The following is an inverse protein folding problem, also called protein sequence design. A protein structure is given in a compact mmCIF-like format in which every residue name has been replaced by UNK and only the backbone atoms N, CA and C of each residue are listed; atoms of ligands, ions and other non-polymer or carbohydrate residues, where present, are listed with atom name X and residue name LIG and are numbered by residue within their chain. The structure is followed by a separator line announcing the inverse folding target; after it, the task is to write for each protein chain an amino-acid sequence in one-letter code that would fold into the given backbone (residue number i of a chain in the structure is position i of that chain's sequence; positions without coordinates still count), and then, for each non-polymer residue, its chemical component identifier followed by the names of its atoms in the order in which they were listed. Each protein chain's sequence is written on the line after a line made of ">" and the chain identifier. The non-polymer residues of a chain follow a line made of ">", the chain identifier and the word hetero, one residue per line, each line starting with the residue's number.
data_IF_623112875715
#
_entry.id   IF_623112875715
#
_cell.length_a   1.000
_cell.length_b   1.000
_cell.length_c   1.000
_cell.angle_alpha   90.00
_cell.angle_beta   90.00
_cell.angle_gamma   90.00
#
_symmetry.space_group_name_H-M   'P 1'
#
loop_
_entity.id
_entity.type
_entity.pdbx_description
1 polymer ?
#
# COMPACT_ATOMS: atom_id res chain seq x y z
N UNK A 1 23.69 7.88 3.78
CA UNK A 1 22.46 9.20 3.43
C UNK A 1 23.77 10.19 4.08
N UNK A 2 23.21 11.16 2.74
CA UNK A 2 24.61 12.28 3.16
C UNK A 2 23.78 13.33 3.11
N UNK A 3 24.00 14.31 4.46
CA UNK A 3 24.06 15.72 4.44
C UNK A 3 22.86 16.38 4.48
N UNK A 4 21.56 15.43 5.00
CA UNK A 4 20.52 16.61 5.47
C UNK A 4 19.59 16.82 6.92
N UNK A 5 21.04 17.52 7.61
CA UNK A 5 20.55 16.48 9.05
C UNK A 5 19.53 17.60 9.18
N UNK A 6 19.00 18.42 8.98
CA UNK A 6 17.55 19.11 9.49
C UNK A 6 16.21 18.98 8.94
N UNK A 7 16.10 17.81 8.11
CA UNK A 7 15.16 17.60 6.94
C UNK A 7 13.91 16.71 8.00
N UNK A 8 12.94 17.51 8.28
CA UNK A 8 11.95 16.89 8.88
C UNK A 8 11.46 15.49 8.31
N UNK A 9 10.66 14.31 9.13
CA UNK A 9 10.23 13.59 8.58
C UNK A 9 8.99 13.06 9.08
N UNK A 10 7.86 13.48 9.56
CA UNK A 10 6.60 12.80 9.78
C UNK A 10 6.12 11.65 9.72
N UNK A 11 6.07 10.65 10.72
CA UNK A 11 5.17 9.70 10.58
C UNK A 11 3.63 9.63 11.68
N UNK A 12 3.01 10.10 10.41
CA UNK A 12 1.56 10.50 10.75
C UNK A 12 0.70 9.46 10.51
N UNK A 13 0.94 8.49 10.77
CA UNK A 13 -0.15 7.33 11.46
C UNK A 13 -0.07 6.41 12.88
N UNK A 14 -1.17 6.63 13.39
CA UNK A 14 -1.13 6.17 14.71
C UNK A 14 -0.87 4.11 14.64
N UNK A 15 -1.28 3.93 13.80
CA UNK A 15 -0.65 2.46 13.35
C UNK A 15 0.80 2.61 13.15
N UNK A 16 1.28 2.75 12.34
CA UNK A 16 2.57 3.06 11.78
C UNK A 16 3.44 2.92 13.20
N UNK A 17 3.06 4.35 13.80
CA UNK A 17 3.76 4.35 15.57
C UNK A 17 3.67 3.06 16.29
N UNK A 18 2.55 2.14 16.64
CA UNK A 18 2.48 1.54 16.71
C UNK A 18 3.20 -0.04 16.60
N UNK A 19 3.14 0.15 15.34
CA UNK A 19 4.45 -1.21 14.69
C UNK A 19 5.13 -0.97 14.62
N UNK A 20 5.86 0.15 14.42
CA UNK A 20 7.33 0.53 14.98
C UNK A 20 7.78 0.59 16.11
N UNK A 21 7.25 0.47 17.17
CA UNK A 21 7.45 0.41 18.54
C UNK A 21 7.26 -1.46 19.06
N UNK A 22 6.56 -2.05 18.23
CA UNK A 22 6.58 -3.30 18.34
C UNK A 22 7.56 -4.11 17.15
N UNK A 23 8.25 -3.52 16.33
CA UNK A 23 9.88 -3.81 15.82
C UNK A 23 10.78 -3.64 16.84
N UNK A 24 10.75 -2.73 17.24
CA UNK A 24 11.78 -1.95 18.19
C UNK A 24 12.05 -3.06 19.23
N UNK A 25 10.88 -3.63 19.77
CA UNK A 25 10.58 -4.60 20.91
C UNK A 25 11.18 -6.17 20.60
N UNK A 26 11.00 -6.69 19.25
CA UNK A 26 11.21 -7.64 18.79
C UNK A 26 12.68 -7.67 17.65
N UNK A 27 13.17 -6.70 17.89
CA UNK A 27 14.43 -6.61 17.12
C UNK A 27 15.07 -7.88 16.81
N UNK A 28 15.50 -8.12 17.99
CA UNK A 28 16.70 -9.52 17.73
C UNK A 28 15.89 -11.07 17.64
N UNK A 29 14.84 -10.66 17.56
CA UNK A 29 14.07 -12.25 17.24
C UNK A 29 13.09 -11.97 15.49
N UNK A 30 13.59 -10.65 15.23
CA UNK A 30 12.81 -10.43 13.72
C UNK A 30 13.65 -9.86 12.75
N UNK A 31 14.90 -9.26 13.18
CA UNK A 31 15.66 -8.15 12.34
C UNK A 31 16.60 -9.61 12.24
N UNK A 32 16.74 -9.19 10.65
CA UNK A 32 17.90 -9.72 9.81
C UNK A 32 19.31 -9.50 10.47
N UNK A 33 20.30 -10.56 9.90
CA UNK A 33 21.53 -9.84 9.73
C UNK A 33 22.64 -8.82 9.91
N UNK A 34 21.91 -8.20 8.71
CA UNK A 34 22.17 -6.86 8.87
C UNK A 34 21.61 -5.70 9.55
N UNK A 35 20.44 -5.50 10.34
CA UNK A 35 19.65 -4.71 10.88
C UNK A 35 20.29 -5.07 12.27
N UNK A 36 20.66 -6.31 12.72
CA UNK A 36 20.88 -6.47 14.05
C UNK A 36 22.52 -6.13 13.90
N UNK A 37 23.40 -6.13 13.08
CA UNK A 37 24.81 -5.43 13.21
C UNK A 37 24.57 -4.17 13.08
N UNK A 38 23.58 -3.73 12.64
CA UNK A 38 23.30 -1.96 13.05
C UNK A 38 23.17 -1.55 14.55
N UNK A 39 22.08 -2.63 14.70
CA UNK A 39 21.57 -2.49 16.75
C UNK A 39 22.92 -2.66 17.65
N UNK A 40 23.92 -3.74 16.68
CA UNK A 40 24.72 -3.98 17.99
C UNK A 40 25.74 -2.63 17.59
N UNK A 41 26.11 -1.86 16.98
CA UNK A 41 26.72 -0.52 16.75
C UNK A 41 26.19 0.47 17.44
N UNK A 42 24.75 0.57 18.08
CA UNK A 42 24.05 1.40 18.29
C UNK A 42 23.19 2.25 17.30
N UNK A 43 23.15 1.98 16.37
CA UNK A 43 21.92 2.38 15.16
C UNK A 43 20.85 1.49 15.36
N UNK A 44 19.90 2.43 15.65
CA UNK A 44 18.46 1.78 15.25
C UNK A 44 17.79 1.97 13.79
N UNK A 45 18.00 1.35 12.93
CA UNK A 45 17.66 1.22 11.29
C UNK A 45 16.11 1.91 11.24
N UNK A 46 15.10 2.18 12.22
CA UNK A 46 14.02 2.50 12.20
C UNK A 46 14.22 3.89 12.61
N UNK A 47 15.25 4.44 12.99
CA UNK A 47 15.08 5.72 13.68
C UNK A 47 16.30 6.34 13.54
N UNK A 48 16.38 7.67 13.29
CA UNK A 48 17.17 8.75 12.85
C UNK A 48 16.65 10.24 12.89
N UNK A 49 18.16 10.98 13.65
CA UNK A 49 17.77 12.39 14.06
C UNK A 49 15.86 13.73 13.83
N UNK A 50 15.93 13.64 12.80
CA UNK A 50 14.98 14.13 11.84
C UNK A 50 13.70 13.49 11.77
N UNK A 51 13.82 12.34 12.34
CA UNK A 51 12.28 11.34 12.62
C UNK A 51 11.35 12.09 13.78
N UNK A 52 10.36 12.44 13.48
CA UNK A 52 8.62 12.80 14.44
C UNK A 52 7.80 11.72 14.35
N UNK A 53 7.35 11.57 15.09
CA UNK A 53 6.04 10.81 15.32
C UNK A 53 4.52 11.84 15.59
N UNK A 54 3.73 11.66 15.47
CA UNK A 54 2.58 12.08 15.69
C UNK A 54 1.60 11.10 16.42
N UNK A 55 1.24 11.76 17.46
CA UNK A 55 0.39 9.97 18.36
C UNK A 55 -1.18 11.11 18.10
N UNK A 56 -1.68 12.23 18.58
CA UNK A 56 -2.84 13.04 19.00
C UNK A 56 -3.48 13.56 17.30
N UNK A 57 -4.36 14.07 17.32
CA UNK A 57 -5.21 14.47 16.38
C UNK A 57 -4.44 16.09 16.25
N UNK A 58 -4.34 16.50 17.34
CA UNK A 58 -3.63 17.99 16.95
C UNK A 58 -2.33 18.17 16.77
N UNK A 59 -1.31 17.30 17.07
CA UNK A 59 -0.07 16.79 16.68
C UNK A 59 -0.27 17.03 14.94
N UNK A 60 -1.29 15.99 14.81
CA UNK A 60 -1.45 16.03 12.92
C UNK A 60 -1.88 17.24 12.38
N UNK A 61 -2.69 17.95 12.91
CA UNK A 61 -2.71 19.19 12.39
C UNK A 61 -2.07 20.26 12.26
N UNK A 62 -0.90 20.28 13.33
CA UNK A 62 0.50 21.21 13.39
C UNK A 62 1.40 21.17 12.66
N UNK A 63 1.59 19.58 12.07
CA UNK A 63 2.46 19.52 10.77
C UNK A 63 2.01 20.31 9.83
N UNK A 64 0.63 20.45 9.00
CA UNK A 64 0.20 21.45 8.32
C UNK A 64 0.03 22.84 8.36
N UNK A 65 0.71 23.27 9.51
CA UNK A 65 1.10 24.87 9.78
C UNK A 65 2.70 24.85 10.13
N UNK A 66 3.43 23.72 9.79
CA UNK A 66 5.17 23.62 9.55
C UNK A 66 5.31 23.98 8.48
N UNK A 67 5.83 25.56 8.23
CA UNK A 67 6.41 25.98 6.78
C UNK A 67 7.95 25.49 6.20
N UNK A 68 8.42 24.54 7.42
CA UNK A 68 9.62 24.37 6.73
C UNK A 68 9.55 23.12 5.76
N UNK A 69 10.94 22.77 4.99
CA UNK A 69 10.49 21.28 4.15
C UNK A 69 10.38 20.08 4.81
N UNK A 70 9.88 19.41 4.46
CA UNK A 70 9.28 18.59 5.76
C UNK A 70 8.71 16.86 4.65
N UNK A 71 8.86 16.12 4.62
CA UNK A 71 8.17 14.15 4.48
C UNK A 71 6.91 14.31 5.48
N UNK A 72 6.05 13.85 5.33
CA UNK A 72 4.87 13.08 5.59
C UNK A 72 4.37 11.98 5.21
N UNK A 73 5.00 10.98 6.39
CA UNK A 73 4.30 9.78 5.85
C UNK A 73 2.65 9.64 6.55
N UNK A 74 2.17 9.63 5.78
CA UNK A 74 0.45 9.00 6.58
C UNK A 74 -0.08 8.00 5.60
N UNK A 75 -0.86 7.39 6.04
CA UNK A 75 -2.23 6.69 6.02
C UNK A 75 -3.40 6.79 5.77
N UNK A 76 -4.34 6.35 4.76
CA UNK A 76 -4.06 4.98 4.02
C UNK A 76 -3.49 5.03 3.05
N UNK A 77 -2.98 4.41 2.30
CA UNK A 77 -2.47 4.16 1.04
C UNK A 77 -2.95 4.62 -0.48
N UNK A 78 -4.60 4.37 -0.27
CA UNK A 78 -4.91 4.80 -1.30
C UNK A 78 -5.62 5.87 -1.11
N UNK A 79 -5.27 6.93 -0.14
CA UNK A 79 -6.21 8.17 0.04
C UNK A 79 -7.35 8.10 0.47
N UNK A 80 -8.27 7.24 0.21
CA UNK A 80 -9.99 7.38 0.92
C UNK A 80 -10.29 7.49 2.50
N UNK A 81 -9.57 7.01 3.69
CA UNK A 81 -9.24 7.31 4.27
C UNK A 81 -7.95 7.60 5.29
N UNK A 82 -8.26 7.97 7.14
CA UNK A 82 -7.34 8.12 7.39
C UNK A 82 -6.86 10.17 7.56
N UNK A 83 -5.53 10.48 7.79
CA UNK A 83 -5.08 11.39 8.12
C UNK A 83 -4.58 11.74 6.77
N UNK A 84 -4.01 11.02 6.14
CA UNK A 84 -3.82 11.27 4.64
C UNK A 84 -4.64 12.38 4.18
N UNK A 85 -5.59 12.21 4.25
CA UNK A 85 -6.81 13.35 3.58
C UNK A 85 -7.31 14.56 4.08
N UNK A 86 -6.22 14.77 5.06
CA UNK A 86 -6.46 16.28 5.95
C UNK A 86 -5.22 16.83 5.34
N UNK A 87 -4.22 15.87 5.11
CA UNK A 87 -2.79 16.44 4.47
C UNK A 87 -2.89 17.10 3.07
N UNK A 88 -3.62 15.85 2.60
CA UNK A 88 -3.94 16.24 0.72
C UNK A 88 -4.68 17.62 1.03
N UNK A 89 -5.90 18.00 1.67
CA UNK A 89 -6.82 19.01 1.64
C UNK A 89 -5.75 20.08 2.02
N UNK A 90 -4.62 19.94 2.71
CA UNK A 90 -4.52 21.70 2.62
C UNK A 90 -3.17 21.72 2.22
N UNK A 91 -2.39 20.65 0.70
CA UNK A 91 -1.03 20.61 0.37
C UNK A 91 -1.35 20.18 -1.32
N UNK A 92 -2.09 19.56 -1.35
CA UNK A 92 -2.51 19.12 -2.71
C UNK A 92 -2.74 20.34 -3.79
N UNK A 93 -3.08 21.51 -3.46
CA UNK A 93 -3.28 22.46 -4.75
C UNK A 93 -2.10 23.50 -4.95
N UNK A 94 -1.14 23.06 -3.93
CA UNK A 94 0.44 23.98 -3.81
C UNK A 94 1.41 23.15 -4.65
N UNK A 95 1.86 23.53 -5.98
CA UNK A 95 2.99 23.22 -6.92
C UNK A 95 4.12 22.90 -6.53
N UNK A 96 4.33 23.29 -5.11
CA UNK A 96 5.50 23.15 -4.91
C UNK A 96 5.72 22.01 -4.36
N UNK A 97 4.58 20.82 -3.58
CA UNK A 97 4.58 19.70 -2.82
C UNK A 97 4.56 19.00 -4.17
N UNK A 98 5.12 18.19 -3.55
CA UNK A 98 4.89 16.06 -4.16
C UNK A 98 4.28 15.46 -3.26
N UNK A 99 3.37 14.91 -3.88
CA UNK A 99 2.49 13.25 -3.92
C UNK A 99 3.39 12.34 -4.15
N UNK A 100 3.89 11.36 -3.42
CA UNK A 100 4.23 10.28 -3.65
C UNK A 100 3.58 8.81 -3.22
N UNK A 101 3.13 8.06 -4.21
CA UNK A 101 2.03 6.73 -3.85
C UNK A 101 3.55 6.05 -3.97
N UNK A 102 3.86 5.19 -2.73
CA UNK A 102 4.63 3.99 -2.60
C UNK A 102 4.09 2.83 -3.30
N UNK A 103 2.67 2.67 -3.15
CA UNK A 103 1.81 1.35 -3.49
C UNK A 103 1.09 1.47 -4.56
N UNK A 104 0.08 0.44 -5.32
CA UNK A 104 -0.83 -0.41 -5.96
C UNK A 104 -1.96 1.09 -5.23
N UNK A 105 -2.59 1.33 -6.55
CA UNK A 105 -4.04 2.66 -6.30
C UNK A 105 -4.85 1.59 -6.92
N UNK A 106 -6.00 1.07 -6.26
CA UNK A 106 -7.36 0.76 -6.93
C UNK A 106 -8.28 1.50 -7.56
N UNK A 107 -8.57 0.98 -8.59
CA UNK A 107 -9.33 1.19 -9.37
C UNK A 107 -11.05 1.88 -8.25
N UNK A 108 -11.53 3.01 -8.69
CA UNK A 108 -11.84 3.93 -7.80
C UNK A 108 -12.03 4.85 -6.52
N UNK A 109 -10.43 4.23 -6.32
CA UNK A 109 -9.78 5.36 -5.05
C UNK A 109 -9.50 6.92 -5.40
N UNK A 110 -9.44 7.44 -4.37
CA UNK A 110 -8.78 8.80 -4.74
C UNK A 110 -6.97 9.02 -4.79
N UNK A 111 -5.92 8.14 -4.77
CA UNK A 111 -5.02 7.80 -5.19
C UNK A 111 -5.22 7.40 -6.91
N UNK A 112 -6.05 6.74 -7.24
CA UNK A 112 -5.79 5.95 -8.39
C UNK A 112 -6.50 7.35 -9.33
N UNK A 113 -7.33 8.41 -8.86
CA UNK A 113 -7.85 9.36 -9.99
C UNK A 113 -6.35 10.26 -10.01
N UNK A 114 -5.75 10.63 -8.44
CA UNK A 114 -4.56 11.26 -8.89
C UNK A 114 -3.78 10.81 -9.56
N UNK A 115 -3.19 9.70 -9.56
CA UNK A 115 -2.09 9.04 -10.65
C UNK A 115 -2.60 8.84 -12.14
N UNK A 116 -3.60 8.61 -12.92
CA UNK A 116 -4.42 8.95 -13.82
C UNK A 116 -4.44 10.69 -14.19
N UNK A 117 -4.24 11.84 -13.99
CA UNK A 117 -4.28 12.58 -13.66
C UNK A 117 -5.23 13.60 -13.47
N UNK A 118 -5.91 13.25 -12.25
CA UNK A 118 -6.99 14.23 -12.16
C UNK A 118 -6.80 15.97 -12.19
N UNK A 119 -7.28 16.87 -12.63
CA UNK A 119 -7.37 17.72 -12.22
C UNK A 119 -8.17 18.22 -10.96
N UNK A 120 -8.98 18.36 -10.31
CA UNK A 120 -9.57 18.62 -9.62
C UNK A 120 -9.80 17.30 -8.53
N UNK A 121 -10.31 17.22 -7.46
CA UNK A 121 -10.98 16.20 -6.81
C UNK A 121 -11.69 16.74 -5.60
N UNK A 122 -12.71 15.45 -5.31
CA UNK A 122 -13.06 16.14 -3.22
C UNK A 122 -12.71 15.20 -2.62
N UNK A 123 -12.44 16.39 -1.66
CA UNK A 123 -11.83 15.77 -0.38
C UNK A 123 -12.91 16.65 0.44
N UNK A 124 -13.21 16.21 1.95
CA UNK A 124 -15.09 16.37 2.49
C UNK A 124 -15.76 17.34 1.75
N UNK A 125 -16.42 16.76 0.98
CA UNK A 125 -17.37 17.34 0.11
C UNK A 125 -16.70 18.81 -0.62
N UNK A 126 -15.66 19.43 -0.37
CA UNK A 126 -14.51 20.26 -0.66
C UNK A 126 -14.13 20.05 -2.71
N UNK A 127 -14.38 20.82 -3.40
CA UNK A 127 -13.04 20.39 -4.47
C UNK A 127 -11.82 21.35 -4.33
N UNK A 128 -11.08 20.20 -4.74
CA UNK A 128 -9.74 20.87 -4.32
C UNK A 128 -8.99 20.91 -5.86
N UNK A 129 -8.13 21.83 -6.32
CA UNK A 129 -7.52 21.61 -7.40
C UNK A 129 -6.25 20.82 -7.10
N UNK A 130 -5.84 19.64 -8.30
CA UNK A 130 -4.29 19.47 -7.93
C UNK A 130 -3.12 19.89 -8.47
N UNK A 131 -2.46 20.68 -7.81
CA UNK A 131 -1.56 21.44 -8.53
C UNK A 131 -0.14 20.78 -7.72
N UNK A 132 -0.11 20.56 -7.09
CA UNK A 132 1.09 19.36 -6.53
C UNK A 132 1.56 18.23 -7.65
N UNK A 133 2.84 18.26 -7.75
CA UNK A 133 3.20 17.29 -8.42
C UNK A 133 3.22 15.54 -8.52
N UNK A 134 2.40 14.98 -8.73
CA UNK A 134 2.30 13.56 -8.88
C UNK A 134 3.20 12.23 -9.12
N UNK A 135 3.93 11.85 -7.96
CA UNK A 135 4.73 10.83 -8.51
C UNK A 135 4.86 9.12 -7.98
N UNK A 136 5.04 8.33 -8.98
CA UNK A 136 4.95 6.90 -8.26
C UNK A 136 6.44 6.20 -8.09
N UNK A 137 6.84 5.73 -6.93
CA UNK A 137 7.66 4.79 -6.29
C UNK A 137 7.72 3.35 -6.90
N UNK A 138 7.79 2.66 -7.89
CA UNK A 138 8.00 1.28 -8.34
C UNK A 138 8.66 0.65 -7.34
N UNK A 139 8.61 -0.70 -6.77
CA UNK A 139 9.73 -1.55 -6.19
C UNK A 139 9.78 -1.69 -4.33
N UNK A 140 8.92 -0.82 -3.85
CA UNK A 140 8.87 -0.57 -2.07
C UNK A 140 7.77 -1.81 -2.00
N UNK A 141 6.83 -2.32 -2.92
CA UNK A 141 5.54 -3.11 -2.26
C UNK A 141 6.13 -4.33 -1.81
N UNK A 142 5.83 -4.83 -0.66
CA UNK A 142 5.85 -5.78 0.00
C UNK A 142 5.05 -6.92 -0.39
N UNK A 143 4.40 -6.83 -1.21
CA UNK A 143 3.28 -7.73 -2.09
C UNK A 143 3.97 -8.29 -3.46
N UNK A 144 4.01 -10.20 -3.69
CA UNK A 144 5.25 -10.75 -4.32
C UNK A 144 4.73 -10.50 -6.08
N UNK A 145 5.21 -9.83 -6.62
CA UNK A 145 4.85 -10.12 -8.50
C UNK A 145 4.78 -11.34 -8.98
N UNK A 146 4.27 -11.41 -10.32
CA UNK A 146 3.76 -12.39 -10.69
C UNK A 146 4.92 -13.53 -10.98
N UNK A 147 5.79 -13.45 -11.01
CA UNK A 147 7.59 -14.59 -10.90
C UNK A 147 7.17 -15.03 -9.32
N UNK A 148 7.45 -14.17 -8.40
CA UNK A 148 7.29 -14.62 -7.12
C UNK A 148 5.46 -15.48 -6.26
N UNK A 149 4.63 -14.95 -7.20
CA UNK A 149 3.52 -15.59 -7.38
C UNK A 149 3.14 -17.11 -7.83
N UNK A 150 4.41 -17.29 -8.64
CA UNK A 150 4.43 -18.62 -9.92
C UNK A 150 5.78 -19.58 -8.97
N UNK A 151 6.44 -18.72 -8.68
CA UNK A 151 7.51 -19.29 -7.39
C UNK A 151 6.99 -19.89 -6.53
N UNK A 152 6.07 -19.58 -5.50
CA UNK A 152 5.15 -19.83 -4.76
C UNK A 152 4.49 -20.97 -5.21
N UNK A 153 3.62 -20.80 -5.88
CA UNK A 153 2.94 -21.98 -6.46
C UNK A 153 3.78 -23.12 -6.68
N UNK A 154 4.61 -22.83 -7.55
CA UNK A 154 5.73 -23.84 -7.47
C UNK A 154 6.48 -24.72 -6.43
N UNK A 155 6.42 -23.85 -5.35
CA UNK A 155 6.86 -24.59 -4.30
C UNK A 155 5.99 -25.14 -3.52
N UNK A 156 5.30 -25.99 -3.67
CA UNK A 156 4.03 -26.84 -3.76
C UNK A 156 4.33 -28.48 -3.96
N UNK A 157 4.77 -29.34 -3.15
CA UNK A 157 5.39 -30.20 -3.34
C UNK A 157 4.21 -31.33 -4.35
N UNK A 158 2.78 -31.25 -3.59
CA UNK A 158 1.85 -32.03 -4.80
C UNK A 158 0.92 -30.63 -5.34
N UNK A 159 0.55 -30.74 -6.68
CA UNK A 159 -0.34 -29.75 -7.47
C UNK A 159 -1.60 -29.49 -6.92
N UNK A 160 -1.80 -28.08 -6.20
CA UNK A 160 -2.87 -28.26 -5.84
C UNK A 160 -4.01 -28.17 -6.63
N UNK A 161 -4.82 -28.79 -5.79
CA UNK A 161 -6.51 -29.52 -6.58
C UNK A 161 -7.22 -28.14 -7.74
N UNK A 162 -7.50 -26.93 -6.47
CA UNK A 162 -7.83 -26.09 -7.03
C UNK A 162 -7.21 -24.38 -6.94
N UNK A 163 -7.02 -23.81 -7.67
CA UNK A 163 -6.62 -22.54 -7.32
C UNK A 163 -7.23 -21.33 -7.50
N UNK A 164 -7.48 -20.09 -6.59
CA UNK A 164 -8.39 -19.43 -6.52
C UNK A 164 -7.13 -18.40 -6.55
N UNK A 165 -7.52 -17.21 -8.04
CA UNK A 165 -7.11 -15.83 -8.07
C UNK A 165 -8.41 -14.97 -7.13
N UNK A 166 -7.55 -13.79 -6.28
CA UNK A 166 -8.39 -12.94 -5.20
C UNK A 166 -7.76 -12.29 -5.46
N UNK A 167 -8.26 -11.01 -4.75
CA UNK A 167 -7.79 -9.56 -4.60
C UNK A 167 -7.16 -8.95 -5.19
N UNK A 168 -7.22 -8.83 -6.03
CA UNK A 168 -6.84 -7.77 -7.46
C UNK A 168 -8.10 -6.89 -8.57
N UNK A 169 -7.76 -6.70 -9.44
CA UNK A 169 -8.86 -6.11 -10.25
C UNK A 169 -9.02 -7.24 -11.21
N UNK A 170 -10.43 -7.52 -11.76
CA UNK A 170 -11.03 -8.37 -12.19
C UNK A 170 -10.15 -8.67 -13.52
N UNK A 171 -9.82 -7.95 -14.33
CA UNK A 171 -8.66 -8.12 -15.67
C UNK A 171 -8.10 -9.28 -15.56
N UNK A 172 -7.17 -8.52 -14.22
CA UNK A 172 -5.40 -9.24 -13.70
C UNK A 172 -5.91 -10.44 -13.22
N UNK A 173 -6.47 -10.46 -12.07
CA UNK A 173 -6.91 -11.45 -11.63
C UNK A 173 -7.32 -13.07 -12.92
N UNK A 174 -8.59 -12.32 -13.91
CA UNK A 174 -8.79 -13.61 -14.36
C UNK A 174 -7.45 -14.10 -15.65
N UNK A 175 -6.53 -12.95 -16.16
CA UNK A 175 -5.65 -13.10 -16.81
C UNK A 175 -4.47 -14.20 -16.15
N UNK A 176 -4.36 -13.96 -14.57
CA UNK A 176 -3.26 -14.91 -14.31
C UNK A 176 -3.81 -16.17 -13.87
N UNK A 177 -5.51 -16.08 -13.46
CA UNK A 177 -5.54 -17.67 -13.09
C UNK A 177 -5.83 -18.50 -14.64
N UNK A 178 -5.94 -17.40 -15.70
CA UNK A 178 -5.94 -18.02 -17.07
C UNK A 178 -4.60 -18.30 -17.51
N UNK A 179 -3.47 -17.80 -16.45
CA UNK A 179 -1.65 -17.87 -17.39
C UNK A 179 -1.72 -19.31 -15.96
N UNK A 180 -2.52 -19.91 -14.52
CA UNK A 180 -2.03 -20.97 -14.42
C UNK A 180 -2.42 -21.86 -15.14
N UNK A 181 -3.87 -21.82 -15.40
CA UNK A 181 -3.92 -23.00 -16.49
C UNK A 181 -3.19 -23.37 -17.62
N UNK A 182 -2.87 -22.64 -18.47
CA UNK A 182 -2.42 -22.76 -19.90
C UNK A 182 -0.44 -23.37 -19.81
N UNK A 183 -0.12 -22.58 -18.55
CA UNK A 183 1.40 -22.90 -18.54
C UNK A 183 1.49 -23.73 -17.69
N UNK A 184 0.89 -23.71 -16.70
CA UNK A 184 0.92 -25.14 -15.58
C UNK A 184 0.28 -26.34 -15.08
N UNK A 185 -0.91 -25.75 -16.04
CA UNK A 185 -2.23 -27.32 -15.92
C UNK A 185 -2.44 -27.47 -14.73
N UNK A 186 -2.77 -26.13 -13.93
CA UNK A 186 -3.58 -25.89 -12.48
C UNK A 186 -5.25 -25.59 -13.14
N UNK A 187 -6.47 -25.76 -12.25
CA UNK A 187 -7.33 -25.63 -11.80
C UNK A 187 -7.49 -24.42 -11.42
N UNK A 188 -7.09 -23.51 -12.08
CA UNK A 188 -7.59 -22.24 -11.64
C UNK A 188 -8.64 -21.09 -12.30
N UNK A 189 -9.36 -20.51 -10.91
CA UNK A 189 -9.93 -19.62 -11.19
C UNK A 189 -9.79 -18.17 -10.52
N UNK A 190 -11.19 -17.30 -11.28
CA UNK A 190 -10.70 -16.10 -10.33
C UNK A 190 -12.44 -15.83 -10.06
N UNK A 191 -12.66 -15.92 -9.08
CA UNK A 191 -14.02 -16.22 -8.65
C UNK A 191 -14.50 -14.89 -8.33
N UNK A 192 -15.44 -13.88 -8.60
CA UNK A 192 -16.12 -12.56 -8.03
C UNK A 192 -16.74 -12.83 -6.97
N UNK A 193 -17.02 -12.02 -6.36
CA UNK A 193 -17.38 -12.06 -4.64
C UNK A 193 -18.88 -12.28 -4.53
N UNK A 194 -19.21 -13.30 -3.72
CA UNK A 194 -20.58 -13.93 -3.78
C UNK A 194 -20.14 -15.20 -4.78
N UNK A 195 -19.31 -16.18 -4.95
CA UNK A 195 -19.23 -16.79 -5.91
C UNK A 195 -19.14 -18.37 -4.54
N UNK A 196 -20.13 -19.44 -4.35
CA UNK A 196 -19.45 -20.35 -3.95
C UNK A 196 -19.47 -21.66 -4.29
N UNK A 197 -17.84 -22.10 -3.67
CA UNK A 197 -17.11 -23.40 -4.03
C UNK A 197 -17.51 -24.08 -2.47
N UNK A 198 -18.07 -25.72 -3.00
CA UNK A 198 -17.81 -26.71 -2.08
C UNK A 198 -15.75 -27.17 -1.85
N UNK A 199 -15.28 -26.68 -1.39
CA UNK A 199 -13.88 -27.49 -1.36
C UNK A 199 -13.86 -29.03 -0.89
N UNK A 200 -14.72 -29.89 -0.28
CA UNK A 200 -14.87 -31.08 -0.24
C UNK A 200 -15.02 -31.92 -1.39
N UNK A 201 -16.00 -31.12 -2.19
CA UNK A 201 -16.47 -32.03 -3.48
C UNK A 201 -16.02 -31.39 -4.50
N UNK A 202 -15.17 -30.38 -4.39
CA UNK A 202 -14.05 -29.71 -5.32
C UNK A 202 -15.36 -28.91 -6.20
N UNK A 203 -16.37 -28.30 -6.59
CA UNK A 203 -17.43 -27.95 -7.40
C UNK A 203 -17.74 -26.67 -6.89
N UNK A 204 -17.78 -26.10 -7.64
CA UNK A 204 -18.82 -24.73 -7.98
C UNK A 204 -20.05 -25.00 -7.46
N UNK A 205 -20.50 -24.73 -6.38
CA UNK A 205 -22.23 -24.46 -6.12
C UNK A 205 -23.20 -23.38 -6.72
N UNK A 206 -22.33 -22.22 -7.01
CA UNK A 206 -22.90 -20.89 -7.23
C UNK A 206 -21.92 -20.15 -8.13
N UNK A 207 -21.85 -19.80 -8.90
CA UNK A 207 -20.75 -18.66 -9.56
C UNK A 207 -21.69 -17.01 -9.69
N UNK A 208 -21.40 -16.25 -8.93
CA UNK A 208 -21.63 -14.99 -9.45
C UNK A 208 -21.07 -14.58 -10.35
N UNK A 209 -21.95 -13.76 -10.74
CA UNK A 209 -21.84 -12.70 -11.98
C UNK A 209 -21.39 -11.22 -11.73
N UNK A 210 -20.03 -10.69 -12.20
CA UNK A 210 -19.30 -10.01 -11.60
C UNK A 210 -20.12 -7.96 -11.53
N UNK A 211 -20.56 -7.33 -11.14
CA UNK A 211 -21.11 -6.07 -10.61
C UNK A 211 -19.57 -5.33 -11.55
N UNK A 212 -19.78 -5.17 -12.81
CA UNK A 212 -19.20 -3.46 -13.48
C UNK A 212 -19.57 -2.19 -12.38
N UNK A 213 -18.69 -2.38 -11.49
CA UNK A 213 -18.34 -0.87 -11.21
C UNK A 213 -18.71 0.31 -12.31
N UNK A 214 -19.57 1.21 -12.88
CA UNK A 214 -19.58 1.45 -13.39
C UNK A 214 -19.18 3.57 -12.41
N UNK A 215 -18.09 4.09 -13.17
CA UNK A 215 -17.69 5.45 -12.42
C UNK A 215 -18.51 6.17 -12.71
#
# INVERSE_FOLDING_TARGET
>A
VHGHDNFKVYVDSPLANEATTIFNEHQYDCFDEEAIALVQKGINPLMFPGLRTSITSDDSRAINYDEDCKVIISASGMCDAGRIKHHLKHNLWDPRNTILFVGYQAIGTLGRALIEGAEDVKLFGETVHVGAEIRQMPGISGHADVNGLIDWIKAFGDKPKKVFVTHGDDEVTEIFARRLHDEMGLDSMAPFSGTIYDLKANNCIYEAQGIRITK
#
